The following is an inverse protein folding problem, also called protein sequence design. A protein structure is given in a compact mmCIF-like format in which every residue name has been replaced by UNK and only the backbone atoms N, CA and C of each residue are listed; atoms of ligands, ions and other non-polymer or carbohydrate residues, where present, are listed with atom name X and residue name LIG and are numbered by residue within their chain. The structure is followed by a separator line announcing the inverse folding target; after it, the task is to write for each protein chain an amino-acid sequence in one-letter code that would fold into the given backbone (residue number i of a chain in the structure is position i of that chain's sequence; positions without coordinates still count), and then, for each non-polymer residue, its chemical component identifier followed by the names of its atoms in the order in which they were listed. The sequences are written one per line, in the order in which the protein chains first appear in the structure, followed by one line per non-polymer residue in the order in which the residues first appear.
data_IF_702100302082
#
_entry.id   IF_702100302082
#
_cell.length_a   1.000
_cell.length_b   1.000
_cell.length_c   1.000
_cell.angle_alpha   90.00
_cell.angle_beta   90.00
_cell.angle_gamma   90.00
#
_symmetry.space_group_name_H-M   'P 1'
#
loop_
_entity.id
_entity.type
_entity.pdbx_description
1 polymer ?
#
# COMPACT_ATOMS: atom_id res chain seq x y z
N UNK A 1 1.44 12.68 15.19
CA UNK A 1 2.06 11.85 13.91
C UNK A 1 2.76 12.59 13.19
N UNK A 2 3.99 11.80 12.86
CA UNK A 2 4.94 12.84 12.14
C UNK A 2 5.01 12.06 10.82
N UNK A 3 5.37 13.60 10.09
CA UNK A 3 5.35 13.35 8.44
C UNK A 3 6.75 13.87 7.98
N UNK A 4 7.57 13.01 7.25
CA UNK A 4 8.47 13.69 6.09
C UNK A 4 8.55 13.18 4.97
N UNK A 5 9.42 13.31 3.54
CA UNK A 5 9.59 12.82 2.47
C UNK A 5 10.15 11.38 2.48
N UNK A 6 10.05 10.57 1.66
CA UNK A 6 10.65 9.53 1.99
C UNK A 6 12.38 9.58 1.62
N UNK A 7 12.70 10.72 0.79
CA UNK A 7 14.22 10.64 0.70
C UNK A 7 14.63 11.44 1.77
N UNK A 8 14.01 11.62 2.59
CA UNK A 8 14.79 11.88 4.39
C UNK A 8 14.84 10.53 5.49
N UNK A 9 14.08 9.35 4.55
CA UNK A 9 14.36 8.21 5.50
C UNK A 9 15.54 7.68 4.81
N UNK A 10 16.42 6.75 5.86
CA UNK A 10 17.61 6.41 5.83
C UNK A 10 17.38 4.74 6.17
N UNK A 11 18.44 3.86 4.92
CA UNK A 11 17.90 2.11 5.79
C UNK A 11 19.16 1.66 6.14
N UNK A 12 19.38 1.02 7.52
CA UNK A 12 20.51 0.51 7.81
C UNK A 12 21.21 -0.99 7.18
N UNK A 13 20.49 -1.25 5.87
CA UNK A 13 21.00 -2.73 5.33
C UNK A 13 20.08 -3.93 6.41
N UNK A 14 19.29 -3.89 7.13
CA UNK A 14 18.83 -4.80 7.48
C UNK A 14 17.10 -4.71 7.45
N UNK A 15 16.56 -3.80 6.44
CA UNK A 15 15.47 -3.61 6.41
C UNK A 15 14.56 -2.64 7.29
N UNK A 16 15.26 -1.62 8.31
CA UNK A 16 14.73 -0.96 9.37
C UNK A 16 14.68 0.37 8.39
N UNK A 17 13.10 1.85 8.09
CA UNK A 17 13.55 2.81 8.38
C UNK A 17 13.91 3.75 9.59
N UNK A 18 15.00 4.13 8.51
CA UNK A 18 15.36 5.24 9.99
C UNK A 18 15.46 6.73 9.63
N UNK A 19 15.21 7.17 11.02
CA UNK A 19 15.14 8.94 10.13
C UNK A 19 16.04 9.65 11.34
N UNK A 20 16.77 10.03 11.15
CA UNK A 20 18.18 11.19 11.89
C UNK A 20 19.19 9.63 13.16
N UNK A 21 19.12 8.37 12.10
CA UNK A 21 19.43 7.16 12.66
C UNK A 21 18.73 6.74 14.10
N UNK A 22 17.49 6.76 13.58
CA UNK A 22 16.86 6.29 14.88
C UNK A 22 15.45 5.44 13.85
N UNK A 23 15.15 4.70 14.50
CA UNK A 23 13.81 3.87 14.03
C UNK A 23 12.81 4.90 14.12
N UNK A 24 12.23 4.98 12.21
CA UNK A 24 11.01 6.04 12.32
C UNK A 24 9.83 5.35 12.22
N UNK A 25 9.27 6.33 13.47
CA UNK A 25 7.40 5.95 13.40
C UNK A 25 6.52 7.26 12.65
N UNK A 26 5.69 6.70 12.02
CA UNK A 26 5.16 8.41 11.24
C UNK A 26 4.72 7.79 9.84
N UNK A 27 4.43 8.93 9.26
CA UNK A 27 4.28 8.70 7.69
C UNK A 27 5.46 9.32 7.00
N UNK A 28 5.61 8.68 5.59
CA UNK A 28 6.88 8.70 4.49
C UNK A 28 5.83 9.18 3.35
N UNK A 29 6.15 10.08 2.50
CA UNK A 29 5.62 10.51 1.50
C UNK A 29 6.61 11.06 0.23
N UNK A 30 6.53 9.86 -0.96
CA UNK A 30 7.27 10.31 -2.06
C UNK A 30 6.41 11.59 -2.82
N UNK A 31 7.32 12.67 -2.98
CA UNK A 31 7.11 13.95 -3.76
C UNK A 31 7.13 13.26 -5.56
N UNK A 32 6.88 13.76 -6.44
CA UNK A 32 6.70 14.01 -7.70
C UNK A 32 7.29 15.39 -8.00
N UNK A 33 7.87 15.52 -9.56
CA UNK A 33 8.70 16.79 -9.73
C UNK A 33 7.97 18.07 -9.62
N UNK A 34 6.12 18.18 -9.56
CA UNK A 34 5.48 19.40 -9.48
C UNK A 34 5.11 19.35 -7.95
N UNK A 35 5.85 18.25 -7.15
CA UNK A 35 5.28 18.72 -5.55
C UNK A 35 4.18 17.90 -5.40
N UNK A 36 3.45 17.01 -6.15
CA UNK A 36 2.45 16.26 -5.95
C UNK A 36 2.89 14.81 -5.51
N UNK A 37 1.50 14.54 -4.06
CA UNK A 37 1.94 13.34 -3.61
C UNK A 37 2.00 11.75 -4.59
N UNK A 38 3.14 11.18 -4.40
CA UNK A 38 2.64 9.89 -5.46
C UNK A 38 2.80 8.93 -4.77
N UNK A 39 3.18 8.33 -3.25
CA UNK A 39 2.69 7.57 -2.45
C UNK A 39 2.98 8.05 -0.73
N UNK A 40 2.02 7.56 -0.32
CA UNK A 40 2.11 7.73 1.26
C UNK A 40 2.91 6.14 2.33
N UNK A 41 3.32 5.75 2.36
CA UNK A 41 4.05 4.40 3.58
C UNK A 41 3.53 5.38 4.85
N UNK A 42 3.57 4.13 5.89
CA UNK A 42 3.23 4.01 7.34
C UNK A 42 4.24 3.57 8.32
N UNK A 43 5.07 3.93 8.80
CA UNK A 43 6.02 2.80 9.26
C UNK A 43 6.05 3.31 10.82
N UNK A 44 6.11 1.77 11.63
CA UNK A 44 6.18 1.99 13.30
C UNK A 44 7.28 1.15 13.80
N UNK A 45 8.27 1.87 14.41
CA UNK A 45 9.47 1.09 14.95
C UNK A 45 10.76 1.29 13.47
N UNK A 46 10.48 1.91 12.73
CA UNK A 46 11.19 1.29 11.25
C UNK A 46 10.53 0.33 10.61
N UNK A 47 9.26 0.10 11.09
CA UNK A 47 8.80 -1.46 10.09
C UNK A 47 7.94 -0.58 9.34
N UNK A 48 7.58 -1.49 8.09
CA UNK A 48 6.46 -0.92 7.39
C UNK A 48 5.33 -1.45 8.28
N UNK A 49 3.76 -0.37 8.75
CA UNK A 49 2.67 -0.63 9.60
C UNK A 49 2.09 0.50 9.17
N UNK A 50 0.48 -0.49 8.86
CA UNK A 50 -0.75 0.76 8.72
C UNK A 50 -0.70 1.11 6.85
N UNK A 51 -1.06 2.30 7.13
CA UNK A 51 -1.92 2.66 5.46
C UNK A 51 -0.82 2.50 4.55
N UNK A 52 -0.90 2.24 2.98
CA UNK A 52 -0.24 2.34 2.16
C UNK A 52 -1.48 3.08 1.00
N UNK A 53 -0.97 4.15 0.51
CA UNK A 53 -1.92 5.01 -0.43
C UNK A 53 -0.73 4.92 -1.58
N UNK A 54 -1.10 5.15 -3.11
CA UNK A 54 -0.71 5.73 -4.06
C UNK A 54 -1.72 6.69 -5.11
N UNK A 55 -0.94 7.56 -5.79
CA UNK A 55 -1.53 8.23 -6.89
C UNK A 55 -1.34 8.29 -8.18
N UNK A 56 -1.95 8.62 -9.12
CA UNK A 56 -1.93 8.79 -10.31
C UNK A 56 -0.69 10.71 -10.33
N UNK A 57 -0.29 11.24 -11.07
CA UNK A 57 0.10 12.37 -11.25
C UNK A 57 -0.39 13.48 -11.14
N UNK A 58 -2.18 13.48 -11.81
CA UNK A 58 -3.23 13.84 -11.97
C UNK A 58 -3.90 14.01 -10.33
N UNK A 59 -3.51 13.52 -8.96
CA UNK A 59 -4.25 13.10 -7.84
C UNK A 59 -5.16 11.89 -7.94
N UNK A 60 -5.13 11.54 -9.21
CA UNK A 60 -5.58 9.76 -9.14
C UNK A 60 -5.86 8.71 -8.17
N UNK A 61 -6.52 8.45 -7.18
CA UNK A 61 -6.13 7.06 -6.31
C UNK A 61 -5.75 6.09 -7.01
N UNK A 62 -4.49 5.29 -6.93
CA UNK A 62 -4.17 4.74 -7.76
C UNK A 62 -3.88 3.10 -7.06
N UNK A 63 -3.18 3.03 -5.74
CA UNK A 63 -3.71 1.82 -5.03
C UNK A 63 -4.18 2.59 -3.56
N UNK A 64 -4.59 1.40 -2.77
CA UNK A 64 -4.78 1.53 -1.34
C UNK A 64 -5.11 0.62 -0.42
N UNK A 65 -4.03 0.60 0.52
CA UNK A 65 -4.41 -0.75 1.63
C UNK A 65 -3.87 -0.39 2.63
N UNK A 66 -3.69 -1.64 3.45
CA UNK A 66 -2.86 -2.25 4.45
C UNK A 66 -1.98 -3.04 4.93
N UNK A 67 -0.91 -2.31 5.26
CA UNK A 67 0.76 -3.04 5.29
C UNK A 67 0.54 -3.65 7.20
N UNK A 68 0.78 -4.57 7.27
CA UNK A 68 1.22 -4.86 8.48
C UNK A 68 2.50 -6.38 8.44
N UNK A 69 3.63 -5.64 9.96
CA UNK A 69 4.69 -6.49 9.89
C UNK A 69 4.98 -7.15 9.72
N UNK A 70 5.81 -7.97 8.93
CA UNK A 70 6.10 -9.44 9.31
C UNK A 70 5.29 -10.23 7.84
N UNK A 71 4.01 -9.44 8.00
CA UNK A 71 2.63 -10.23 7.04
C UNK A 71 2.67 -9.65 5.76
N UNK A 72 3.12 -8.50 5.70
CA UNK A 72 2.66 -7.72 3.88
C UNK A 72 1.27 -7.09 3.88
N UNK A 73 0.97 -7.33 2.93
CA UNK A 73 -0.34 -6.91 2.66
C UNK A 73 -1.55 -7.51 3.78
N UNK A 74 -2.09 -6.70 4.50
CA UNK A 74 -3.35 -7.71 4.82
C UNK A 74 -4.75 -6.97 4.80
N UNK A 75 -6.43 -7.11 5.08
CA UNK A 75 -7.10 -6.54 4.58
C UNK A 75 -7.37 -6.14 3.32
N UNK A 76 -8.50 -5.21 2.66
CA UNK A 76 -8.66 -4.69 1.40
C UNK A 76 -7.54 -4.32 0.82
N UNK A 77 -6.85 -4.33 -0.28
CA UNK A 77 -6.48 -3.75 -1.45
C UNK A 77 -6.71 -3.58 -2.24
N UNK A 78 -6.86 -2.18 -3.02
CA UNK A 78 -7.67 -1.85 -4.13
C UNK A 78 -6.66 -1.05 -4.95
N UNK A 79 -6.68 -1.19 -6.50
CA UNK A 79 -6.27 -0.59 -7.52
C UNK A 79 -7.32 0.00 -8.90
N UNK A 80 -7.23 1.11 -8.80
CA UNK A 80 -7.60 1.87 -9.64
C UNK A 80 -7.36 2.45 -11.71
N UNK A 81 -7.56 2.29 -12.10
CA UNK A 81 -7.26 2.56 -13.47
C UNK A 81 -6.93 4.44 -13.44
N UNK A 82 -6.18 4.64 -14.45
CA UNK A 82 -6.18 6.06 -14.32
C UNK A 82 -7.30 7.09 -14.63
N UNK A 83 -8.68 6.49 -15.57
CA UNK A 83 -9.96 6.74 -15.30
C UNK A 83 -10.71 6.64 -13.68
N UNK A 84 -10.03 6.51 -12.94
CA UNK A 84 -10.34 6.47 -11.77
C UNK A 84 -11.58 4.82 -11.45
N UNK A 85 -12.17 4.62 -12.65
CA UNK A 85 -12.67 2.99 -12.27
C UNK A 85 -11.84 2.20 -11.53
N UNK A 86 -12.18 1.30 -10.63
CA UNK A 86 -11.59 0.08 -9.83
C UNK A 86 -10.64 -1.12 -10.97
N UNK A 87 -9.67 -1.25 -10.95
CA UNK A 87 -9.11 -2.21 -11.59
C UNK A 87 -9.04 -3.39 -10.85
N UNK A 88 -8.54 -3.73 -9.65
CA UNK A 88 -8.20 -4.61 -9.01
C UNK A 88 -8.66 -4.39 -7.71
N UNK A 89 -9.28 -5.78 -7.29
CA UNK A 89 -9.24 -5.60 -5.61
C UNK A 89 -8.94 -6.65 -4.85
N UNK A 90 -8.11 -6.79 -4.11
CA UNK A 90 -7.65 -8.02 -3.35
C UNK A 90 -7.77 -8.25 -1.84
N UNK A 91 -8.46 -9.09 -1.28
CA UNK A 91 -8.95 -9.25 0.00
C UNK A 91 -7.95 -10.64 0.35
N UNK A 92 -6.93 -9.47 1.94
CA UNK A 92 -5.82 -10.20 2.03
C UNK A 92 -6.37 -10.78 3.96
N UNK A 93 -6.14 -12.29 4.22
CA UNK A 93 -6.61 -12.24 5.96
C UNK A 93 -5.53 -11.50 6.65
N UNK A 94 -5.43 -11.65 8.49
CA UNK A 94 -4.54 -10.80 9.01
C UNK A 94 -3.11 -12.01 9.33
N UNK A 95 -3.47 -12.88 8.39
CA UNK A 95 -1.69 -13.18 8.33
C UNK A 95 -1.17 -13.27 6.73
N UNK A 96 -1.48 -12.08 6.02
CA UNK A 96 -1.22 -12.08 5.03
C UNK A 96 -1.49 -12.49 3.57
N UNK A 97 -2.49 -13.97 3.78
CA UNK A 97 -2.95 -14.53 2.67
C UNK A 97 -4.03 -14.12 2.04
N UNK A 98 -3.75 -14.18 0.45
CA UNK A 98 -5.27 -13.62 -0.57
C UNK A 98 -6.07 -14.73 -0.03
N UNK A 99 -7.39 -14.27 0.02
CA UNK A 99 -8.50 -14.83 0.03
C UNK A 99 -9.74 -14.70 -0.97
N UNK A 100 -9.52 -13.72 -1.41
CA UNK A 100 -10.63 -13.31 -2.65
C UNK A 100 -9.73 -12.57 -3.36
N UNK A 101 -9.93 -12.70 -4.67
CA UNK A 101 -9.48 -11.05 -6.28
C UNK A 101 -10.40 -11.14 -6.71
N UNK A 102 -10.53 -9.96 -7.46
CA UNK A 102 -11.09 -9.17 -8.09
C UNK A 102 -10.84 -8.00 -9.32
N UNK A 103 -11.15 -8.71 -10.69
CA UNK A 103 -10.81 -7.97 -11.53
C UNK A 103 -11.68 -7.46 -13.30
N UNK A 104 -11.23 -5.89 -12.87
CA UNK A 104 -12.41 -5.08 -14.18
C UNK A 104 -11.23 -4.70 -15.15
N UNK A 105 -12.53 -4.37 -16.09
CA UNK A 105 -11.82 -3.72 -17.23
C UNK A 105 -11.54 -2.25 -17.25
N UNK A 106 -10.92 -1.14 -18.00
CA UNK A 106 -11.20 -0.23 -17.49
C UNK A 106 -12.54 0.70 -18.22
N UNK A 107 -13.70 -0.54 -18.66
CA UNK A 107 -14.67 0.04 -19.16
C UNK A 107 -15.68 -0.48 -17.70
N UNK A 108 -14.87 -0.51 -16.49
CA UNK A 108 -15.82 -1.15 -15.21
C UNK A 108 -16.74 -2.60 -15.31
N UNK A 109 -16.42 -3.38 -16.21
CA UNK A 109 -16.97 -4.46 -16.13
C UNK A 109 -16.28 -5.32 -15.90
N UNK A 110 -16.56 -6.28 -14.91
CA UNK A 110 -16.29 -7.45 -13.90
C UNK A 110 -15.36 -8.42 -15.54
N UNK A 111 -14.16 -8.39 -15.21
CA UNK A 111 -13.58 -9.87 -15.97
C UNK A 111 -12.94 -11.09 -15.25
N UNK A 112 -12.91 -10.94 -13.76
CA UNK A 112 -12.31 -12.03 -13.17
C UNK A 112 -12.85 -12.07 -11.33
N UNK A 113 -12.79 -12.92 -11.31
CA UNK A 113 -13.14 -13.43 -9.69
C UNK A 113 -12.49 -14.56 -9.24
N UNK A 114 -12.16 -14.68 -8.36
CA UNK A 114 -11.71 -15.98 -7.56
C UNK A 114 -11.94 -15.90 -6.17
N UNK A 115 -12.31 -16.66 -5.82
CA UNK A 115 -12.02 -17.29 -3.95
C UNK A 115 -11.12 -18.03 -3.42
N UNK A 116 -9.85 -18.21 -2.87
CA UNK A 116 -9.24 -18.70 -2.33
C UNK A 116 -9.73 -19.36 -0.99
N UNK A 117 -10.15 -20.50 -1.04
CA UNK A 117 -10.25 -21.04 0.20
C UNK A 117 -9.17 -21.72 1.83
N UNK A 118 -9.13 -20.87 2.46
CA UNK A 118 -8.66 -21.10 3.40
C UNK A 118 -8.57 -22.50 3.77
N UNK A 119 -7.44 -23.84 4.06
CA UNK A 119 -8.30 -25.13 4.24
C UNK A 119 -9.03 -24.51 5.80
N UNK A 120 -10.03 -25.10 6.14
CA UNK A 120 -10.71 -25.06 7.22
C UNK A 120 -9.65 -26.34 8.08
N UNK A 121 -9.33 -25.97 9.30
CA UNK A 121 -8.83 -26.84 9.80
C UNK A 121 -9.13 -28.76 10.04
#
# INVERSE_FOLDING_TARGET
MNRISDEELESDGTGIALHEGKPFSGESVDYGPNGQILSLSTYKNGYEEGPWLEWYPDGTPKVEGLVAYSKGAVGPWKKWHPNGLIAEERNFDEEGVLVSERRWSDAGDLVEEKTYNAPRG
#
